data_IF_714787656283
#
_entry.id   IF_714787656283
#
_cell.length_a   1.000
_cell.length_b   1.000
_cell.length_c   1.000
_cell.angle_alpha   90.00
_cell.angle_beta   90.00
_cell.angle_gamma   90.00
#
_symmetry.space_group_name_H-M   'P 1'
#
loop_
_entity.id
_entity.type
_entity.pdbx_description
1 polymer ?
#
# COMPACT_ATOMS: atom_id res chain seq x y z
N UNK A 1 5.17 10.81 -8.50
CA UNK A 1 3.91 10.49 -8.78
C UNK A 1 3.25 10.19 -9.83
N UNK A 2 2.88 11.56 -10.56
CA UNK A 2 2.09 11.33 -11.96
C UNK A 2 2.61 10.50 -13.19
N UNK A 3 4.01 10.13 -13.75
CA UNK A 3 4.50 9.28 -14.28
C UNK A 3 3.96 8.13 -13.68
N UNK A 4 4.21 7.30 -12.73
CA UNK A 4 4.09 6.19 -11.95
C UNK A 4 2.39 6.17 -11.82
N UNK A 5 1.34 7.07 -12.08
CA UNK A 5 0.11 6.92 -12.12
C UNK A 5 -0.20 6.97 -13.15
N UNK A 6 -0.13 7.65 -14.19
CA UNK A 6 -0.08 6.81 -15.71
C UNK A 6 0.04 5.91 -15.65
N UNK A 7 1.31 4.97 -15.93
CA UNK A 7 2.19 3.92 -16.02
C UNK A 7 0.71 2.99 -15.09
N UNK A 8 0.66 2.67 -13.86
CA UNK A 8 -0.19 1.97 -12.94
C UNK A 8 -1.68 1.96 -13.74
N UNK A 9 -2.32 3.17 -14.22
CA UNK A 9 -3.35 3.19 -14.58
C UNK A 9 -3.51 2.29 -16.15
N UNK A 10 -2.81 2.84 -17.00
CA UNK A 10 -2.45 2.15 -18.13
C UNK A 10 -2.54 0.52 -18.05
N UNK A 11 -1.83 0.10 -17.18
CA UNK A 11 -1.12 -1.66 -16.37
C UNK A 11 -2.46 -2.22 -16.11
N UNK A 12 -3.31 -1.29 -15.22
CA UNK A 12 -4.56 -1.65 -14.73
C UNK A 12 -5.98 -1.74 -15.87
N UNK A 13 -5.46 -1.17 -17.43
CA UNK A 13 -6.37 -1.53 -18.04
C UNK A 13 -7.77 -0.14 -18.26
N UNK A 14 -7.44 1.07 -17.20
CA UNK A 14 -8.18 1.61 -17.06
C UNK A 14 -8.05 3.01 -17.55
N UNK A 15 -9.16 3.94 -18.75
CA UNK A 15 -8.64 5.06 -18.22
C UNK A 15 -9.31 6.16 -17.00
N UNK A 16 -8.43 7.66 -17.47
CA UNK A 16 -9.04 7.94 -16.04
C UNK A 16 -10.28 8.38 -15.63
N UNK A 17 -10.98 7.95 -16.65
CA UNK A 17 -13.04 8.55 -16.38
C UNK A 17 -12.98 7.08 -15.43
N UNK A 18 -12.69 5.88 -16.01
CA UNK A 18 -13.17 4.79 -14.74
C UNK A 18 -12.30 4.99 -13.56
N UNK A 19 -11.46 5.22 -13.53
CA UNK A 19 -10.82 5.27 -12.45
C UNK A 19 -11.34 6.47 -11.54
N UNK A 20 -11.95 7.51 -11.97
CA UNK A 20 -12.74 8.18 -11.12
C UNK A 20 -14.22 7.86 -10.86
N UNK A 21 -14.74 7.06 -11.72
CA UNK A 21 -15.89 6.29 -11.50
C UNK A 21 -15.70 5.52 -10.36
N UNK A 22 -14.75 4.58 -10.31
CA UNK A 22 -14.30 3.27 -9.26
C UNK A 22 -13.98 3.66 -8.41
N UNK A 23 -13.18 5.06 -7.93
CA UNK A 23 -12.30 5.38 -6.80
C UNK A 23 -13.66 6.06 -5.92
N UNK A 24 -14.24 6.94 -6.97
CA UNK A 24 -15.37 8.33 -6.18
C UNK A 24 -14.50 9.30 -5.96
N UNK A 25 -13.18 9.26 -6.51
CA UNK A 25 -12.54 10.39 -6.88
C UNK A 25 -12.71 11.75 -7.91
N UNK A 26 -13.12 12.70 -7.87
CA UNK A 26 -13.45 13.82 -8.92
C UNK A 26 -12.25 13.55 -10.75
N UNK A 27 -13.09 13.10 -11.24
CA UNK A 27 -12.34 13.07 -12.66
C UNK A 27 -11.13 14.34 -12.59
N UNK A 28 -11.67 15.85 -12.55
CA UNK A 28 -10.81 17.05 -12.20
C UNK A 28 -9.56 16.25 -11.78
N UNK A 29 -9.53 15.74 -10.14
CA UNK A 29 -8.49 15.71 -9.65
C UNK A 29 -7.99 14.78 -9.68
N UNK A 30 -7.78 13.40 -10.75
CA UNK A 30 -7.08 12.65 -10.98
C UNK A 30 -6.56 13.28 -12.11
N UNK A 31 -6.87 14.18 -12.93
CA UNK A 31 -6.21 14.83 -14.34
C UNK A 31 -5.23 15.57 -13.60
N UNK A 32 -5.68 16.37 -12.65
CA UNK A 32 -4.55 17.32 -12.07
C UNK A 32 -3.11 16.70 -11.31
N UNK A 33 -3.74 15.40 -10.99
CA UNK A 33 -2.82 14.61 -10.63
C UNK A 33 -1.82 13.82 -11.59
N UNK A 34 -2.17 13.38 -12.51
CA UNK A 34 -1.51 12.61 -13.92
C UNK A 34 -0.99 13.91 -14.91
N UNK A 35 -0.84 15.05 -14.54
CA UNK A 35 -0.32 16.50 -14.92
C UNK A 35 0.67 17.15 -13.69
N UNK A 36 0.86 16.06 -12.65
CA UNK A 36 2.12 16.63 -11.89
C UNK A 36 1.30 16.99 -10.85
N UNK A 37 0.49 17.57 -10.56
CA UNK A 37 -0.18 18.05 -8.81
C UNK A 37 -0.20 17.24 -8.29
N UNK A 38 0.08 17.79 -6.37
CA UNK A 38 0.42 16.78 -5.74
C UNK A 38 -1.16 16.26 -5.60
N UNK A 39 -1.35 15.80 -4.70
CA UNK A 39 -2.53 14.88 -3.86
C UNK A 39 -2.92 15.75 -2.27
N UNK A 40 -3.76 16.32 -2.55
CA UNK A 40 -3.95 17.45 -1.14
C UNK A 40 -4.80 16.75 -0.25
N UNK A 41 -5.70 15.81 -0.88
CA UNK A 41 -6.50 15.05 0.41
C UNK A 41 -6.32 14.01 0.32
N UNK A 42 -5.71 13.23 1.44
CA UNK A 42 -5.29 11.58 2.00
C UNK A 42 -5.88 10.49 1.36
N UNK A 43 -7.68 11.03 1.85
CA UNK A 43 -8.82 10.08 1.72
C UNK A 43 -9.06 9.57 0.19
N UNK A 44 -8.42 10.97 -1.09
CA UNK A 44 -8.63 10.26 -2.23
C UNK A 44 -7.72 9.54 -2.64
N UNK A 45 -6.70 9.62 -2.16
CA UNK A 45 -5.40 9.13 -2.65
C UNK A 45 -5.27 7.38 -2.20
N UNK A 46 -6.07 7.33 -1.05
CA UNK A 46 -6.00 5.65 -0.48
C UNK A 46 -7.20 5.36 -1.22
N UNK A 47 -8.33 6.15 -1.50
CA UNK A 47 -9.10 5.52 -2.58
C UNK A 47 -8.71 5.09 -3.92
N UNK A 48 -7.80 5.87 -4.75
CA UNK A 48 -7.00 5.66 -5.71
C UNK A 48 -6.56 4.41 -5.75
N UNK A 49 -5.38 4.45 -4.44
CA UNK A 49 -4.68 3.14 -4.19
C UNK A 49 -5.27 1.72 -4.02
N UNK A 50 -6.62 1.47 -3.37
CA UNK A 50 -6.81 0.35 -3.25
C UNK A 50 -7.66 0.07 -4.52
N UNK A 51 -8.23 0.82 -5.52
CA UNK A 51 -8.63 0.80 -7.16
C UNK A 51 -7.77 0.09 -7.88
N UNK A 52 -6.49 0.49 -7.76
CA UNK A 52 -5.17 0.15 -8.76
C UNK A 52 -4.49 -0.87 -7.54
N UNK A 53 -4.70 -1.32 -6.32
CA UNK A 53 -4.37 -2.14 -5.99
C UNK A 53 -2.83 -2.21 -5.91
N UNK A 54 -2.33 -0.72 -5.62
CA UNK A 54 -0.95 -0.45 -4.89
C UNK A 54 -0.88 0.20 -3.41
N UNK A 55 0.26 0.24 -2.75
CA UNK A 55 0.70 1.02 -1.76
C UNK A 55 1.07 2.62 -1.88
N UNK A 56 0.67 3.39 -0.85
CA UNK A 56 0.86 4.53 -1.38
C UNK A 56 2.37 4.53 -1.83
N UNK A 57 2.85 4.18 -0.99
CA UNK A 57 4.39 4.42 -0.98
C UNK A 57 4.88 3.69 -2.68
N UNK A 58 4.39 2.47 -2.83
CA UNK A 58 4.44 2.01 -4.18
C UNK A 58 4.27 3.44 -5.62
N UNK A 59 3.25 4.02 -4.96
CA UNK A 59 2.64 5.40 -5.85
C UNK A 59 4.04 6.25 -6.05
N UNK A 60 4.72 6.90 -4.81
CA UNK A 60 5.35 7.40 -4.97
C UNK A 60 6.99 7.07 -5.24
N UNK A 61 6.67 5.45 -5.23
CA UNK A 61 8.37 4.85 -5.92
C UNK A 61 9.02 4.46 -4.23
N UNK A 62 8.50 4.77 -3.32
CA UNK A 62 9.25 4.04 -1.78
C UNK A 62 8.68 2.52 -2.77
N UNK A 63 9.88 1.61 -2.90
CA UNK A 63 9.98 -0.03 -2.68
C UNK A 63 9.21 -0.21 -1.07
N UNK A 64 7.79 -0.54 -0.26
CA UNK A 64 7.92 -0.87 1.25
C UNK A 64 9.32 -1.54 1.06
N UNK A 65 10.19 -1.06 2.27
CA UNK A 65 11.09 -2.25 2.81
C UNK A 65 10.45 -3.03 3.28
N UNK A 66 10.28 -4.20 2.79
CA UNK A 66 9.84 -5.82 3.24
C UNK A 66 10.95 -5.58 4.44
N UNK A 67 10.54 -4.79 5.56
CA UNK A 67 11.28 -4.80 6.62
C UNK A 67 11.19 -6.52 7.32
N UNK A 68 12.10 -7.73 6.83
CA UNK A 68 12.18 -8.18 6.95
C UNK A 68 12.48 -8.88 8.35
N UNK A 69 11.13 -10.42 8.69
CA UNK A 69 10.70 -10.09 9.62
C UNK A 69 12.36 -10.34 10.37
N UNK A 70 12.43 -9.95 11.89
CA UNK A 70 13.95 -10.72 12.26
C UNK A 70 13.95 -12.12 11.89
N UNK A 71 12.93 -13.17 11.96
CA UNK A 71 12.90 -14.55 11.66
C UNK A 71 13.46 -14.35 10.14
N UNK A 72 12.60 -14.16 8.89
CA UNK A 72 13.33 -14.01 7.43
C UNK A 72 14.58 -13.53 7.22
N UNK A 73 15.53 -12.55 7.79
CA UNK A 73 16.92 -12.31 8.10
C UNK A 73 17.40 -13.40 8.58
N UNK A 74 17.25 -14.58 9.47
CA UNK A 74 18.33 -15.31 10.00
C UNK A 74 18.14 -16.60 9.81
N UNK A 75 16.89 -16.55 8.63
CA UNK A 75 15.93 -18.03 8.55
C UNK A 75 17.27 -19.49 7.84
N UNK A 76 18.63 -19.27 7.51
CA UNK A 76 19.13 -19.52 7.03
C UNK A 76 20.21 -20.17 8.10
N UNK A 77 20.54 -19.28 9.18
CA UNK A 77 21.38 -19.36 10.25
C UNK A 77 20.62 -20.00 11.42
N UNK A 78 18.90 -19.79 11.76
CA UNK A 78 18.03 -21.02 11.93
C UNK A 78 18.03 -22.45 11.57
N UNK A 79 18.12 -22.56 10.39
CA UNK A 79 17.93 -23.79 10.12
C UNK A 79 18.78 -24.64 9.84
N UNK A 80 19.91 -23.74 10.10
CA UNK A 80 21.34 -24.56 10.56
C UNK A 80 21.65 -25.05 12.02
N UNK A 81 21.14 -24.66 12.24
CA UNK A 81 21.22 -24.41 14.11
C UNK A 81 22.20 -23.81 14.66
N UNK A 82 22.38 -22.54 14.14
CA UNK A 82 23.52 -21.57 14.84
C UNK A 82 22.78 -20.96 16.11
N UNK A 83 21.77 -20.76 15.44
CA UNK A 83 20.64 -20.12 16.63
C UNK A 83 19.55 -20.73 17.55
N UNK A 84 19.60 -20.70 18.82
CA UNK A 84 18.29 -20.89 19.79
C UNK A 84 17.03 -20.31 19.53
N UNK A 85 16.07 -20.50 19.21
CA UNK A 85 14.88 -19.87 18.86
C UNK A 85 14.05 -20.35 20.19
N UNK A 86 13.50 -19.09 20.51
CA UNK A 86 12.91 -19.08 21.76
C UNK A 86 11.43 -18.43 21.59
N UNK A 87 10.66 -19.44 21.46
CA UNK A 87 9.09 -18.66 20.95
C UNK A 87 8.02 -18.25 22.04
N UNK A 88 7.34 -17.08 22.72
CA UNK A 88 6.42 -17.70 23.62
C UNK A 88 5.12 -16.81 23.06
N UNK A 89 4.26 -17.52 23.75
CA UNK A 89 3.04 -17.35 23.03
C UNK A 89 2.74 -15.17 23.17
N UNK A 90 1.76 -14.90 21.92
CA UNK A 90 1.60 -13.54 21.82
C UNK A 90 -0.31 -13.82 22.85
N UNK A 91 0.55 -12.55 23.66
CA UNK A 91 -0.56 -12.00 24.95
C UNK A 91 -1.83 -11.62 23.44
N UNK A 92 -2.74 -12.30 23.28
CA UNK A 92 -3.92 -11.89 22.15
C UNK A 92 -4.11 -10.47 22.17
N UNK A 93 -3.43 -9.56 21.36
CA UNK A 93 -4.24 -8.27 21.53
C UNK A 93 -5.35 -7.65 21.26
N UNK A 94 -6.40 -7.57 22.00
CA UNK A 94 -7.57 -7.32 21.74
C UNK A 94 -7.60 -6.17 20.95
N UNK A 95 -7.92 -6.19 19.75
CA UNK A 95 -7.58 -5.26 18.57
C UNK A 95 -9.24 -4.16 19.30
N UNK A 96 -8.97 -2.96 19.73
CA UNK A 96 -10.38 -2.25 19.91
C UNK A 96 -11.24 -1.92 18.46
N UNK A 97 -11.90 -2.57 18.38
CA UNK A 97 -12.73 -2.76 16.87
C UNK A 97 -13.78 -3.40 17.47
N UNK A 98 -14.59 -3.55 18.51
CA UNK A 98 -15.65 -4.10 18.24
C UNK A 98 -16.51 -3.52 19.96
N UNK A 99 -17.72 -2.92 19.54
CA UNK A 99 -18.73 -1.98 20.41
C UNK A 99 -18.16 -0.61 21.04
N UNK A 100 -18.60 0.22 20.50
CA UNK A 100 -19.09 1.44 21.02
C UNK A 100 -20.63 1.38 20.40
N UNK A 101 -21.38 1.85 20.58
CA UNK A 101 -23.34 1.95 20.67
C UNK A 101 -23.68 2.55 19.71
#
# INVERSE_FOLDING_TARGET
MHKRLRARIKECGYSVSELARLSGVPVKTLYHWTTGQQPRKMNHLLKVCAVLKISVEELYGQIPSQTMSVFQQYEKEIHAGIYEVILRPALKNRDKSEDAP
#
